data_IF_822262948846
#
_entry.id   IF_822262948846
#
_cell.length_a   1.000
_cell.length_b   1.000
_cell.length_c   1.000
_cell.angle_alpha   90.00
_cell.angle_beta   90.00
_cell.angle_gamma   90.00
#
_symmetry.space_group_name_H-M   'P 1'
#
loop_
_entity.id
_entity.type
_entity.pdbx_description
1 polymer ?
#
# COMPACT_ATOMS: atom_id res chain seq x y z
N UNK A 1 64.00 59.80 -4.57
CA UNK A 1 63.94 58.81 -4.74
C UNK A 1 62.15 58.05 -4.50
N UNK A 2 61.34 58.26 -5.13
CA UNK A 2 60.42 57.40 -5.35
C UNK A 2 60.24 56.31 -5.83
N UNK A 3 59.67 55.16 -4.92
CA UNK A 3 59.03 53.65 -5.24
C UNK A 3 57.49 53.74 -4.59
N UNK A 4 56.62 53.58 -5.85
CA UNK A 4 55.40 53.93 -5.57
C UNK A 4 54.80 51.96 -5.87
N UNK A 5 54.36 51.66 -4.67
CA UNK A 5 53.79 49.92 -4.64
C UNK A 5 52.57 50.01 -4.81
N UNK A 6 52.38 49.28 -6.62
CA UNK A 6 50.60 49.09 -6.99
C UNK A 6 50.47 48.15 -6.58
N UNK A 7 48.99 48.00 -5.25
CA UNK A 7 48.08 47.18 -5.21
C UNK A 7 47.14 46.80 -6.44
N UNK A 8 47.28 45.19 -6.82
CA UNK A 8 46.37 44.66 -7.32
C UNK A 8 45.34 43.98 -7.07
N UNK A 9 44.01 44.43 -6.92
CA UNK A 9 42.71 44.13 -6.11
C UNK A 9 42.69 42.99 -7.37
N UNK A 10 42.40 41.55 -7.19
CA UNK A 10 42.19 40.39 -7.63
C UNK A 10 40.60 40.17 -7.09
N UNK A 11 39.78 40.59 -7.84
CA UNK A 11 38.08 40.07 -8.36
C UNK A 11 38.18 38.59 -8.05
N UNK A 12 37.92 37.88 -6.91
CA UNK A 12 37.46 36.34 -7.30
C UNK A 12 35.79 36.52 -7.40
N UNK A 13 35.50 36.56 -8.86
CA UNK A 13 34.31 36.15 -9.58
C UNK A 13 33.59 34.33 -8.67
N UNK A 14 32.68 34.44 -7.75
CA UNK A 14 32.13 33.72 -7.51
C UNK A 14 30.92 33.26 -8.67
N UNK A 15 31.33 32.30 -9.28
CA UNK A 15 30.15 31.79 -10.05
C UNK A 15 29.30 30.67 -9.62
N UNK A 16 27.91 31.31 -9.13
CA UNK A 16 27.39 30.08 -9.24
C UNK A 16 26.21 29.38 -10.20
N UNK A 17 27.22 28.56 -10.10
CA UNK A 17 25.88 27.43 -11.23
C UNK A 17 24.68 26.83 -10.34
N UNK A 18 23.74 27.89 -10.89
CA UNK A 18 22.13 27.65 -10.47
C UNK A 18 21.98 26.13 -10.84
N UNK A 19 22.07 24.95 -10.39
CA UNK A 19 21.45 23.72 -10.49
C UNK A 19 20.36 23.75 -10.61
N UNK A 20 19.80 24.06 -12.16
CA UNK A 20 18.45 23.80 -12.70
C UNK A 20 18.24 22.27 -12.36
N UNK A 21 17.08 22.11 -11.11
CA UNK A 21 16.59 20.63 -11.24
C UNK A 21 15.57 20.60 -12.18
N UNK A 22 15.71 20.35 -13.32
CA UNK A 22 14.75 19.71 -14.17
C UNK A 22 13.85 18.53 -14.04
N UNK A 23 12.48 19.69 -13.51
CA UNK A 23 11.65 18.47 -12.73
C UNK A 23 11.05 17.69 -13.98
N UNK A 24 11.76 16.25 -13.77
CA UNK A 24 11.29 15.45 -14.60
C UNK A 24 10.41 15.00 -15.03
N UNK A 25 9.63 14.91 -16.38
CA UNK A 25 8.83 14.78 -16.66
C UNK A 25 8.17 13.42 -15.79
N UNK A 26 6.80 13.65 -15.41
CA UNK A 26 6.32 12.40 -14.68
C UNK A 26 5.86 11.23 -15.62
N UNK A 27 6.49 10.41 -15.74
CA UNK A 27 7.54 9.24 -16.27
C UNK A 27 6.55 7.81 -15.72
N UNK A 28 5.40 8.17 -15.04
CA UNK A 28 4.67 7.03 -14.36
C UNK A 28 3.96 6.58 -15.86
N UNK A 29 3.58 5.25 -15.47
CA UNK A 29 2.74 4.99 -16.60
C UNK A 29 1.49 5.66 -16.75
N UNK A 30 0.37 5.32 -17.66
CA UNK A 30 -0.90 6.29 -17.59
C UNK A 30 -1.98 5.69 -17.11
N UNK A 31 -1.35 4.31 -16.31
CA UNK A 31 -2.62 3.37 -16.01
C UNK A 31 -2.61 3.88 -14.70
N UNK A 32 -1.49 4.29 -14.04
CA UNK A 32 -1.72 5.08 -12.22
C UNK A 32 -2.23 6.23 -11.95
N UNK A 33 -2.29 6.76 -13.24
CA UNK A 33 -3.08 8.18 -13.26
C UNK A 33 -4.33 7.69 -13.51
N UNK A 34 -4.93 7.13 -13.78
CA UNK A 34 -6.50 6.36 -13.95
C UNK A 34 -7.04 6.30 -12.68
N UNK A 35 -6.03 5.02 -11.94
CA UNK A 35 -5.92 4.43 -10.90
C UNK A 35 -5.97 4.98 -9.47
N UNK A 36 -5.11 6.43 -9.47
CA UNK A 36 -5.09 7.26 -8.62
C UNK A 36 -6.51 8.20 -8.17
N UNK A 37 -7.17 8.75 -10.24
CA UNK A 37 -8.61 9.34 -9.70
C UNK A 37 -9.72 8.04 -9.18
N UNK A 38 -9.62 7.01 -9.90
CA UNK A 38 -10.75 5.92 -9.58
C UNK A 38 -10.44 5.45 -7.83
N UNK A 39 -8.96 5.50 -7.36
CA UNK A 39 -9.06 5.26 -5.81
C UNK A 39 -9.48 6.68 -5.09
N UNK A 40 -9.61 7.54 -5.41
CA UNK A 40 -9.56 8.56 -4.37
C UNK A 40 -11.47 9.04 -4.95
N UNK A 41 -11.86 8.67 -6.00
CA UNK A 41 -13.13 8.62 -6.32
C UNK A 41 -14.15 7.33 -5.04
N UNK A 42 -13.61 6.06 -5.16
CA UNK A 42 -14.18 5.32 -4.37
C UNK A 42 -13.66 4.46 -3.45
N UNK A 43 -12.84 4.56 -2.69
CA UNK A 43 -12.05 4.20 -1.60
C UNK A 43 -12.07 5.38 -0.69
N UNK A 44 -12.80 4.42 0.83
CA UNK A 44 -12.78 5.18 1.85
C UNK A 44 -12.34 4.88 3.04
N UNK A 45 -12.42 5.31 3.83
CA UNK A 45 -11.54 5.24 5.47
C UNK A 45 -12.38 4.06 5.87
N UNK A 46 -14.03 4.21 5.79
CA UNK A 46 -14.87 3.04 5.59
C UNK A 46 -15.39 1.82 4.86
N UNK A 47 -14.40 1.86 3.81
CA UNK A 47 -14.58 1.13 3.05
C UNK A 47 -14.12 1.66 1.17
N UNK A 48 -15.06 0.59 0.17
CA UNK A 48 -15.24 0.95 -1.12
C UNK A 48 -16.69 0.91 -1.57
N UNK A 49 -16.88 1.88 -1.85
CA UNK A 49 -18.09 2.20 -2.77
C UNK A 49 -18.74 1.48 -4.22
N UNK A 50 -18.70 0.30 -3.91
CA UNK A 50 -18.96 -0.66 -4.93
C UNK A 50 -20.13 -0.98 -5.78
N UNK A 51 -21.64 -0.15 -5.05
CA UNK A 51 -22.71 -0.07 -5.60
C UNK A 51 -22.11 1.21 -6.65
N UNK A 52 -22.10 2.03 -6.57
CA UNK A 52 -21.38 3.26 -7.40
C UNK A 52 -20.26 3.44 -8.55
N UNK A 53 -19.43 2.38 -8.12
CA UNK A 53 -18.43 2.03 -9.04
C UNK A 53 -18.84 0.93 -10.16
N UNK A 54 -19.87 0.05 -9.21
CA UNK A 54 -20.42 -0.88 -10.71
C UNK A 54 -21.38 -0.16 -11.38
N UNK A 55 -21.84 0.82 -11.06
CA UNK A 55 -22.97 1.58 -11.54
C UNK A 55 -23.11 2.37 -12.73
N UNK A 56 -21.17 2.86 -12.85
CA UNK A 56 -20.74 3.73 -13.67
C UNK A 56 -20.00 3.32 -14.81
N UNK A 57 -20.56 2.99 -15.93
CA UNK A 57 -19.74 1.82 -16.95
C UNK A 57 -18.38 3.01 -17.63
N UNK A 58 -18.25 3.95 -17.29
CA UNK A 58 -16.83 4.69 -17.91
C UNK A 58 -16.04 4.04 -16.95
N UNK A 59 -16.47 4.44 -15.66
CA UNK A 59 -15.06 3.89 -14.61
C UNK A 59 -14.58 2.90 -14.67
N UNK A 60 -15.79 1.22 -14.77
CA UNK A 60 -15.51 0.21 -14.87
C UNK A 60 -14.66 -0.20 -16.11
N UNK A 61 -14.96 0.96 -17.40
CA UNK A 61 -13.89 0.56 -18.50
C UNK A 61 -12.40 1.21 -18.55
N UNK A 62 -13.01 2.44 -17.31
CA UNK A 62 -11.46 2.85 -16.57
C UNK A 62 -10.47 1.82 -15.86
N UNK A 63 -10.86 1.17 -15.39
CA UNK A 63 -10.10 -0.39 -14.25
C UNK A 63 -9.73 -1.50 -15.21
N UNK A 64 -10.62 -1.88 -16.04
CA UNK A 64 -10.34 -2.55 -16.95
C UNK A 64 -8.96 -2.00 -17.64
N UNK A 65 -8.81 -0.65 -18.27
CA UNK A 65 -7.76 -0.10 -18.77
C UNK A 65 -6.53 -0.32 -17.62
N UNK A 66 -6.52 0.06 -16.47
CA UNK A 66 -6.00 -0.24 -15.30
C UNK A 66 -5.44 -1.12 -15.07
N UNK A 67 -6.20 -2.79 -15.38
CA UNK A 67 -5.33 -3.94 -14.88
C UNK A 67 -5.02 -4.22 -16.48
N UNK A 68 -5.17 -3.84 -17.38
CA UNK A 68 -4.69 -3.72 -18.65
C UNK A 68 -3.29 -3.83 -18.67
N UNK A 69 -3.36 -2.67 -18.16
CA UNK A 69 -1.59 -1.64 -18.16
C UNK A 69 -0.83 -2.17 -16.66
N UNK A 70 -1.54 -3.03 -16.29
CA UNK A 70 -0.74 -4.01 -14.99
C UNK A 70 0.10 -4.81 -15.62
N UNK A 71 -1.21 -5.65 -16.26
CA UNK A 71 -0.98 -6.58 -16.96
C UNK A 71 0.56 -6.60 -18.44
N UNK A 72 0.45 -5.76 -18.68
CA UNK A 72 2.18 -5.55 -19.76
C UNK A 72 3.04 -4.35 -19.15
N UNK A 73 2.54 -4.09 -17.95
CA UNK A 73 3.78 -2.92 -17.51
C UNK A 73 5.17 -3.90 -17.40
N UNK A 74 6.62 -2.97 -17.45
CA UNK A 74 7.62 -3.52 -18.03
C UNK A 74 8.61 -3.31 -16.74
N UNK A 75 8.80 -4.15 -15.40
CA UNK A 75 9.19 -3.89 -14.50
C UNK A 75 10.67 -4.20 -14.26
N UNK A 76 11.37 -4.62 -15.28
CA UNK A 76 12.60 -5.18 -15.48
C UNK A 76 13.74 -3.41 -14.97
N UNK A 77 13.35 -2.43 -15.32
CA UNK A 77 14.47 -0.81 -15.05
C UNK A 77 13.97 -0.35 -13.91
N UNK A 78 12.98 -0.70 -12.90
CA UNK A 78 12.09 -0.49 -12.31
C UNK A 78 13.43 -0.38 -10.77
N UNK A 79 13.31 0.54 -9.97
CA UNK A 79 14.40 0.38 -8.62
C UNK A 79 12.95 -0.56 -7.72
N UNK A 80 13.82 -0.80 -6.39
CA UNK A 80 13.23 -2.00 -5.83
C UNK A 80 11.96 -1.05 -4.93
N UNK A 81 11.83 0.16 -5.02
CA UNK A 81 10.67 0.51 -4.45
C UNK A 81 9.66 0.76 -5.37
N UNK A 82 10.04 0.97 -6.22
CA UNK A 82 9.21 1.03 -7.79
C UNK A 82 8.06 -0.21 -7.79
N UNK A 83 9.60 -0.94 -7.76
CA UNK A 83 8.78 -2.62 -7.78
C UNK A 83 7.65 -2.97 -6.65
N UNK A 84 7.91 -2.60 -5.40
CA UNK A 84 7.17 -2.85 -4.24
C UNK A 84 5.95 -1.99 -4.71
N UNK A 85 6.17 -0.50 -4.94
CA UNK A 85 5.14 0.16 -5.50
C UNK A 85 4.21 -0.63 -6.46
N UNK A 86 4.30 -1.06 -7.75
CA UNK A 86 3.74 -1.94 -8.66
C UNK A 86 3.18 -2.82 -8.30
N UNK A 87 3.58 -3.53 -7.39
CA UNK A 87 3.11 -4.90 -7.18
C UNK A 87 2.38 -4.65 -5.87
N UNK A 88 1.93 -3.62 -5.16
CA UNK A 88 0.79 -3.76 -4.40
C UNK A 88 -0.49 -2.81 -5.07
N UNK A 89 -0.07 -2.19 -6.04
CA UNK A 89 -0.89 -1.39 -6.69
C UNK A 89 -1.88 -2.57 -7.68
N UNK A 90 -0.80 -3.60 -8.45
CA UNK A 90 -1.42 -4.49 -9.10
C UNK A 90 -2.54 -5.71 -8.06
N UNK A 91 -1.85 -5.88 -7.13
CA UNK A 91 -2.60 -6.83 -5.89
C UNK A 91 -4.00 -5.73 -5.67
N UNK A 92 -3.82 -5.05 -5.32
CA UNK A 92 -4.62 -4.31 -5.11
C UNK A 92 -6.14 -3.48 -6.32
N UNK A 93 -5.74 -3.58 -7.26
CA UNK A 93 -6.24 -2.89 -8.95
C UNK A 93 -7.13 -4.56 -9.41
N UNK A 94 -6.42 -5.70 -9.10
CA UNK A 94 -7.04 -6.68 -9.67
C UNK A 94 -8.36 -7.25 -8.64
N UNK A 95 -7.73 -7.00 -7.10
CA UNK A 95 -8.76 -7.37 -6.48
C UNK A 95 -10.19 -6.36 -6.50
N UNK A 96 -10.13 -4.90 -7.36
CA UNK A 96 -11.25 -4.31 -6.55
C UNK A 96 -11.83 -4.43 -8.24
N UNK A 97 -11.07 -5.11 -9.09
CA UNK A 97 -11.83 -5.56 -10.59
C UNK A 97 -12.40 -6.74 -10.75
N UNK A 98 -11.94 -7.76 -9.78
CA UNK A 98 -12.48 -9.31 -9.34
C UNK A 98 -13.65 -8.74 -8.81
N UNK A 99 -13.67 -8.24 -7.29
CA UNK A 99 -14.60 -8.07 -6.52
C UNK A 99 -15.93 -6.85 -6.95
N UNK A 100 -15.74 -6.02 -8.02
CA UNK A 100 -16.80 -5.50 -8.91
C UNK A 100 -17.13 -6.53 -10.22
N UNK A 101 -16.52 -7.38 -10.54
CA UNK A 101 -16.86 -7.95 -11.72
C UNK A 101 -17.88 -9.08 -10.69
N UNK A 102 -17.72 -9.09 -9.33
CA UNK A 102 -18.68 -10.24 -8.82
C UNK A 102 -19.86 -9.91 -8.00
N UNK A 103 -19.41 -7.80 -7.57
CA UNK A 103 -20.73 -7.34 -7.16
C UNK A 103 -22.08 -7.55 -8.25
N UNK A 104 -22.76 -7.74 -7.07
CA UNK A 104 -23.10 -7.90 -5.50
C UNK A 104 -22.48 -8.99 -4.90
N UNK A 105 -21.78 -8.94 -4.18
CA UNK A 105 -21.57 -10.14 -2.90
C UNK A 105 -21.67 -9.71 -1.60
N UNK A 106 -21.74 -10.41 -0.49
CA UNK A 106 -21.89 -10.26 0.56
C UNK A 106 -20.34 -10.81 1.23
N UNK A 107 -19.81 -11.43 0.97
CA UNK A 107 -18.49 -11.75 1.47
C UNK A 107 -17.22 -12.19 0.26
N UNK A 108 -16.32 -12.21 0.88
CA UNK A 108 -14.90 -12.78 -0.12
C UNK A 108 -15.01 -13.80 0.01
N UNK A 109 -15.52 -14.75 1.09
CA UNK A 109 -15.54 -16.04 1.30
C UNK A 109 -16.75 -16.48 -0.26
N UNK A 110 -17.78 -15.76 -0.22
CA UNK A 110 -18.47 -16.32 -1.48
C UNK A 110 -17.90 -16.52 -2.49
N UNK A 111 -16.92 -16.02 -2.89
CA UNK A 111 -15.36 -15.61 -4.22
C UNK A 111 -14.67 -16.73 -3.85
N UNK A 112 -14.77 -17.55 -3.12
CA UNK A 112 -13.10 -17.97 -2.24
C UNK A 112 -12.69 -19.16 -2.67
N UNK A 113 -12.66 -20.29 -3.35
CA UNK A 113 -11.92 -21.43 -3.46
C UNK A 113 -11.11 -20.98 -4.39
N UNK A 114 -11.29 -20.19 -5.17
CA UNK A 114 -10.46 -20.02 -6.66
C UNK A 114 -10.11 -19.10 -6.87
N UNK A 115 -10.46 -18.03 -5.72
CA UNK A 115 -10.36 -16.28 -5.78
C UNK A 115 -9.22 -16.17 -5.83
N UNK A 116 -8.35 -16.52 -4.43
CA UNK A 116 -7.19 -16.38 -4.31
C UNK A 116 -6.40 -17.15 -4.45
N UNK A 117 -6.73 -17.90 -5.22
CA UNK A 117 -5.25 -19.39 -5.28
C UNK A 117 -5.59 -19.66 -6.95
N UNK A 118 -6.51 -18.81 -7.64
CA UNK A 118 -6.63 -19.47 -9.20
C UNK A 118 -5.62 -18.42 -10.16
N UNK A 119 -5.06 -18.72 -10.83
CA UNK A 119 -4.72 -18.35 -12.24
C UNK A 119 -5.22 -17.45 -12.82
N UNK A 120 -5.61 -16.31 -12.37
CA UNK A 120 -6.62 -15.05 -12.29
C UNK A 120 -6.34 -13.87 -13.02
N UNK A 121 -5.29 -13.39 -12.93
CA UNK A 121 -4.71 -12.19 -12.84
C UNK A 121 -3.47 -12.10 -13.45
N UNK A 122 -3.09 -11.58 -14.26
CA UNK A 122 -1.54 -11.21 -15.17
C UNK A 122 -1.24 -9.81 -14.54
N UNK A 123 0.43 -10.04 -14.10
CA UNK A 123 1.05 -8.78 -13.47
C UNK A 123 2.23 -8.78 -14.55
N UNK A 124 2.94 -7.78 -15.02
CA UNK A 124 3.93 -7.80 -15.46
C UNK A 124 4.55 -9.15 -16.77
N UNK A 125 3.66 -9.27 -17.46
CA UNK A 125 3.31 -10.43 -18.33
C UNK A 125 2.61 -11.55 -18.08
N UNK A 126 3.17 -11.65 -16.51
CA UNK A 126 2.64 -12.83 -16.08
C UNK A 126 1.33 -13.60 -15.29
N UNK A 127 0.84 -14.75 -15.84
CA UNK A 127 -0.02 -15.17 -15.27
C UNK A 127 -0.18 -15.93 -13.75
N UNK A 128 -0.93 -14.80 -12.85
CA UNK A 128 -0.86 -15.64 -11.96
C UNK A 128 -1.52 -15.52 -10.46
N UNK A 129 -1.62 -16.33 -9.64
CA UNK A 129 -2.34 -15.92 -8.59
C UNK A 129 -2.67 -15.10 -7.35
N UNK A 130 -3.50 -14.39 -6.43
CA UNK A 130 -3.11 -13.08 -5.40
C UNK A 130 -2.19 -14.18 -4.33
N UNK A 131 -2.52 -15.31 -3.70
CA UNK A 131 -1.93 -15.90 -3.09
C UNK A 131 -0.17 -16.15 -3.71
N UNK A 132 -0.07 -16.24 -5.11
CA UNK A 132 1.37 -16.59 -5.26
C UNK A 132 2.04 -14.75 -5.34
N UNK A 133 1.25 -14.08 -5.97
CA UNK A 133 1.91 -12.45 -6.19
C UNK A 133 2.22 -12.26 -4.86
N UNK A 134 1.20 -12.49 -3.36
CA UNK A 134 1.61 -11.71 -2.50
C UNK A 134 2.94 -12.79 -1.72
N UNK A 135 2.38 -14.20 -1.31
CA UNK A 135 3.34 -15.07 -1.03
C UNK A 135 4.60 -15.41 -1.57
N UNK A 136 4.98 -15.86 -2.77
CA UNK A 136 5.59 -15.81 -3.26
C UNK A 136 6.68 -14.94 -4.12
N UNK A 137 6.05 -13.63 -4.38
CA UNK A 137 6.73 -12.91 -4.89
C UNK A 137 6.64 -11.32 -4.05
N UNK A 138 5.84 -10.96 -3.47
CA UNK A 138 5.96 -9.99 -2.81
C UNK A 138 6.94 -9.93 -1.39
N UNK A 139 6.31 -10.90 -0.52
CA UNK A 139 6.74 -11.21 0.85
C UNK A 139 8.27 -11.27 0.94
N UNK A 140 8.80 -12.60 0.63
CA UNK A 140 10.21 -13.16 -0.09
C UNK A 140 11.24 -11.95 -1.02
N UNK A 141 10.47 -11.40 -1.73
CA UNK A 141 11.45 -10.48 -2.04
C UNK A 141 11.86 -9.30 -1.37
N UNK A 142 10.75 -8.57 -0.72
CA UNK A 142 10.64 -7.42 -0.08
C UNK A 142 10.90 -7.11 1.06
N UNK A 143 10.37 -8.24 2.23
CA UNK A 143 10.49 -9.02 3.60
C UNK A 143 9.97 -7.59 4.43
N UNK A 144 9.52 -6.76 3.92
CA UNK A 144 8.47 -5.59 4.46
C UNK A 144 7.56 -5.91 5.22
N UNK A 145 7.53 -6.21 6.24
CA UNK A 145 6.23 -5.97 6.93
C UNK A 145 4.76 -5.21 6.61
N UNK A 146 5.15 -3.77 6.37
CA UNK A 146 3.81 -2.91 6.76
C UNK A 146 3.50 -2.65 5.22
N UNK A 147 3.44 -4.15 4.04
CA UNK A 147 3.45 -4.58 2.70
C UNK A 147 1.57 -5.37 3.73
N UNK A 148 1.68 -6.16 4.59
CA UNK A 148 0.36 -6.65 5.12
C UNK A 148 -0.71 -5.63 5.75
N UNK A 149 -0.36 -4.17 5.47
CA UNK A 149 -1.15 -3.18 5.89
C UNK A 149 -2.19 -2.03 4.43
N UNK A 150 -1.11 -2.45 3.35
CA UNK A 150 -0.75 -2.09 2.03
C UNK A 150 -1.52 -2.77 0.90
N UNK A 151 -1.86 -4.37 1.04
CA UNK A 151 -2.67 -5.74 0.43
C UNK A 151 -3.57 -5.50 1.02
N UNK A 152 -4.78 -5.07 0.15
CA UNK A 152 -6.43 -5.06 0.72
C UNK A 152 -7.35 -6.26 -0.38
N UNK A 153 -7.75 -7.19 0.48
CA UNK A 153 -7.90 -8.26 0.32
C UNK A 153 -9.63 -8.32 -0.16
N UNK A 154 -10.13 -6.83 -0.01
CA UNK A 154 -11.49 -6.64 -0.21
C UNK A 154 -12.97 -6.93 0.96
N UNK A 155 -12.00 -7.36 2.07
CA UNK A 155 -12.43 -7.78 3.35
C UNK A 155 -13.15 -6.83 4.18
N UNK A 156 -13.82 -6.99 5.34
CA UNK A 156 -14.10 -5.98 6.19
C UNK A 156 -13.13 -5.47 7.35
N UNK A 157 -12.81 -6.76 7.67
CA UNK A 157 -11.32 -6.67 8.36
C UNK A 157 -10.08 -6.57 8.07
N UNK A 158 -10.01 -6.10 6.58
CA UNK A 158 -8.87 -5.99 6.12
C UNK A 158 -8.62 -4.27 6.37
N UNK A 159 -7.02 -3.71 6.33
CA UNK A 159 -7.10 -2.41 6.18
C UNK A 159 -7.55 -1.71 5.20
N UNK A 160 -8.01 -0.53 5.48
CA UNK A 160 -8.59 0.53 4.67
C UNK A 160 -7.48 0.13 3.13
N UNK A 161 -8.20 0.69 2.27
CA UNK A 161 -7.67 0.56 0.63
C UNK A 161 -7.43 1.97 0.45
N UNK A 162 -6.15 2.25 0.64
CA UNK A 162 -5.51 3.57 0.08
C UNK A 162 -5.80 4.14 -0.82
N UNK A 163 -6.65 5.48 -0.78
CA UNK A 163 -7.02 6.76 -1.66
C UNK A 163 -6.62 7.09 -2.81
N UNK A 164 -4.71 6.73 -2.67
CA UNK A 164 -4.11 6.84 -3.75
C UNK A 164 -3.28 6.25 -3.81
N UNK A 165 -2.99 5.60 -5.47
CA UNK A 165 -1.66 5.00 -5.83
C UNK A 165 -0.52 4.86 -5.40
N UNK A 166 -0.04 3.90 -4.91
CA UNK A 166 1.33 3.66 -4.22
C UNK A 166 2.75 4.33 -5.55
N UNK A 167 3.71 4.62 -5.13
CA UNK A 167 4.77 5.56 -5.90
C UNK A 167 5.80 5.48 -5.19
N UNK A 168 6.83 4.59 -5.72
CA UNK A 168 7.85 4.44 -5.64
C UNK A 168 8.66 5.80 -4.42
N UNK A 169 8.86 6.76 -4.90
CA UNK A 169 9.46 8.03 -4.02
C UNK A 169 8.44 8.62 -3.23
N UNK A 170 7.04 7.64 -3.14
CA UNK A 170 6.21 8.06 -1.88
C UNK A 170 6.21 6.94 -0.57
N UNK A 171 6.61 5.61 -1.08
CA UNK A 171 6.62 4.40 -0.83
C UNK A 171 6.60 3.98 0.57
N UNK A 172 7.73 4.90 1.37
CA UNK A 172 7.72 4.70 2.75
C UNK A 172 6.71 5.47 3.62
N UNK A 173 6.52 6.60 3.14
CA UNK A 173 5.31 7.42 4.12
C UNK A 173 4.40 6.76 3.53
N UNK A 174 4.23 6.31 2.54
CA UNK A 174 2.79 5.73 2.66
C UNK A 174 2.23 4.29 3.24
N UNK A 175 3.12 3.50 3.18
CA UNK A 175 3.39 2.44 4.14
C UNK A 175 3.59 2.32 5.73
N UNK A 176 4.04 3.44 5.85
CA UNK A 176 4.68 3.73 7.61
C UNK A 176 3.17 4.52 7.88
N UNK A 177 2.31 5.22 7.16
CA UNK A 177 1.13 6.01 7.25
C UNK A 177 -0.02 4.84 7.67
N UNK A 178 -0.22 4.11 6.78
CA UNK A 178 -1.48 2.66 6.61
C UNK A 178 -1.24 1.96 7.94
N UNK A 179 0.46 1.74 7.73
CA UNK A 179 0.79 1.18 9.17
C UNK A 179 0.32 1.48 10.62
N UNK A 180 0.74 2.95 10.67
CA UNK A 180 0.65 3.69 11.85
C UNK A 180 -0.97 4.10 11.94
N UNK A 181 -1.98 4.14 11.28
CA UNK A 181 -3.07 4.54 11.29
C UNK A 181 -4.01 2.86 11.41
N UNK A 182 -3.66 1.84 11.00
CA UNK A 182 -4.07 0.94 11.23
C UNK A 182 -3.85 0.40 12.84
N UNK A 183 -2.56 0.20 13.37
CA UNK A 183 -2.26 -0.06 14.66
C UNK A 183 -3.03 1.20 15.39
N UNK A 184 -3.26 2.05 15.24
CA UNK A 184 -3.82 3.02 15.91
C UNK A 184 -5.53 2.87 15.94
N UNK A 185 -6.17 1.98 15.04
CA UNK A 185 -7.50 1.91 14.77
C UNK A 185 -8.41 0.75 16.00
N UNK A 186 -9.46 0.84 16.28
CA UNK A 186 -9.98 -0.68 16.69
C UNK A 186 -9.76 -2.31 15.65
N UNK A 187 -9.53 -1.89 14.76
CA UNK A 187 -10.00 -2.82 13.97
C UNK A 187 -7.89 -3.45 13.57
N UNK A 188 -7.20 -2.97 14.28
CA UNK A 188 -5.67 -3.10 14.51
C UNK A 188 -5.49 -3.83 15.91
N UNK A 189 -6.04 -2.66 16.77
CA UNK A 189 -5.19 -3.09 17.87
C UNK A 189 -6.74 -2.57 18.84
N UNK A 190 -7.06 -3.42 19.42
CA UNK A 190 -8.29 -2.61 20.45
C UNK A 190 -7.75 -3.15 21.75
N UNK A 191 -7.70 -2.28 23.02
CA UNK A 191 -7.25 -2.39 23.94
C UNK A 191 -7.91 -2.13 25.28
N UNK A 192 -7.94 -2.91 25.58
CA UNK A 192 -8.92 -2.58 27.04
C UNK A 192 -8.19 -2.67 28.75
N UNK A 193 -8.12 -1.57 28.89
CA UNK A 193 -7.19 -0.79 30.31
C UNK A 193 -8.01 -1.77 31.46
N UNK A 194 -9.11 -1.82 31.47
CA UNK A 194 -9.63 -2.72 32.96
C UNK A 194 -9.64 -4.04 32.28
N UNK A 195 -8.95 -4.90 31.32
CA UNK A 195 -8.92 -6.24 31.55
C UNK A 195 -7.21 -6.53 30.90
N UNK A 196 -6.46 -5.44 31.05
CA UNK A 196 -5.48 -5.41 31.00
C UNK A 196 -4.88 -6.23 29.60
N UNK A 197 -5.87 -6.15 28.08
CA UNK A 197 -5.88 -7.04 27.13
C UNK A 197 -5.94 -6.41 26.43
N UNK A 198 -5.22 -7.07 24.76
CA UNK A 198 -5.30 -6.02 23.48
C UNK A 198 -5.27 -7.31 22.50
N UNK A 199 -7.01 -7.04 22.30
CA UNK A 199 -7.14 -7.97 21.09
C UNK A 199 -6.69 -7.29 19.54
N UNK A 200 -5.24 -8.06 19.02
CA UNK A 200 -5.01 -7.49 17.85
C UNK A 200 -5.50 -7.95 16.78
N UNK A 201 -5.46 -7.64 15.59
CA UNK A 201 -6.00 -8.09 14.20
C UNK A 201 -5.37 -9.52 13.67
N UNK A 202 -6.34 -10.14 13.27
CA UNK A 202 -5.69 -11.65 13.05
C UNK A 202 -4.61 -11.52 12.09
N UNK A 203 -4.13 -10.70 11.23
CA UNK A 203 -3.17 -10.22 10.47
C UNK A 203 -1.56 -10.23 11.02
N UNK A 204 -1.70 -9.85 12.58
CA UNK A 204 -0.24 -10.19 13.21
C UNK A 204 -0.08 -11.63 13.83
N UNK A 205 -0.94 -12.28 13.90
CA UNK A 205 -1.13 -14.03 13.98
C UNK A 205 -0.31 -14.52 12.83
N UNK A 206 -1.55 -14.15 11.93
CA UNK A 206 -0.83 -15.20 10.39
C UNK A 206 0.43 -14.96 9.84
N UNK A 207 0.87 -13.31 10.18
CA UNK A 207 1.79 -13.15 9.36
C UNK A 207 3.05 -12.98 10.15
N UNK A 208 2.80 -13.52 11.84
CA UNK A 208 3.66 -13.51 12.99
C UNK A 208 5.24 -13.53 12.92
N UNK A 209 5.81 -14.60 11.69
CA UNK A 209 6.93 -14.23 10.87
C UNK A 209 7.63 -13.22 10.23
N UNK A 210 7.18 -12.78 9.80
CA UNK A 210 7.44 -11.10 8.97
C UNK A 210 7.95 -9.69 9.94
N UNK A 211 7.11 -10.11 10.96
CA UNK A 211 7.48 -9.41 12.12
C UNK A 211 8.51 -9.34 13.17
N UNK A 212 9.17 -10.50 12.77
CA UNK A 212 10.47 -10.84 13.58
C UNK A 212 11.77 -10.01 13.66
N UNK A 213 11.67 -9.63 12.45
CA UNK A 213 12.62 -8.14 12.28
C UNK A 213 12.71 -6.91 13.21
N UNK A 214 11.32 -6.83 13.76
CA UNK A 214 10.70 -5.37 14.57
C UNK A 214 10.85 -6.07 15.88
N UNK A 215 11.45 -6.90 16.10
CA UNK A 215 11.37 -7.74 17.62
C UNK A 215 9.96 -8.38 17.72
N UNK A 216 8.80 -8.54 16.52
CA UNK A 216 7.79 -9.48 16.67
C UNK A 216 6.49 -8.33 17.11
N UNK A 217 5.24 -9.16 16.85
CA UNK A 217 4.23 -7.92 16.63
C UNK A 217 4.29 -6.95 17.39
N UNK A 218 4.30 -7.54 18.55
CA UNK A 218 3.68 -6.14 19.69
C UNK A 218 4.77 -5.11 19.90
N UNK A 219 6.03 -5.44 19.34
CA UNK A 219 7.31 -4.48 19.56
C UNK A 219 7.03 -3.21 17.96
N UNK A 220 6.24 -4.09 16.81
CA UNK A 220 6.49 -3.47 15.83
C UNK A 220 4.90 -2.64 16.19
N UNK A 221 3.59 -3.11 16.48
CA UNK A 221 2.60 -2.40 17.07
C UNK A 221 3.33 -1.09 18.11
N UNK A 222 4.07 -1.55 19.15
CA UNK A 222 4.38 -0.33 20.02
C UNK A 222 5.07 0.77 19.74
N UNK A 223 5.83 0.61 18.48
CA UNK A 223 6.95 1.54 17.97
C UNK A 223 5.96 2.68 17.37
N UNK A 224 4.59 2.22 16.70
CA UNK A 224 3.69 3.33 16.56
C UNK A 224 2.50 3.71 16.68
N UNK A 225 2.21 2.70 17.93
CA UNK A 225 0.98 3.61 18.53
C UNK A 225 1.17 4.71 19.39
N UNK A 226 0.18 5.71 19.20
CA UNK A 226 0.30 7.04 20.49
C UNK A 226 0.59 6.68 21.63
N UNK A 227 -0.17 5.39 22.15
CA UNK A 227 0.23 5.12 23.33
C UNK A 227 0.64 3.13 23.47
N UNK A 228 1.64 3.24 23.62
CA UNK A 228 2.18 1.77 24.06
C UNK A 228 1.15 0.76 24.53
N UNK A 229 0.93 -0.84 24.14
CA UNK A 229 0.39 -1.47 25.05
C UNK A 229 1.60 -1.61 26.12
N UNK A 230 0.74 -1.64 27.41
CA UNK A 230 1.80 -2.35 28.28
C UNK A 230 2.61 -3.34 28.55
N UNK A 231 3.73 -3.30 29.50
CA UNK A 231 4.30 -4.91 29.31
C UNK A 231 3.31 -5.65 30.07
N UNK A 232 2.74 -6.16 30.40
CA UNK A 232 1.54 -6.66 31.50
C UNK A 232 0.53 -7.09 30.40
N UNK A 233 0.04 -6.50 29.47
CA UNK A 233 -0.55 -6.68 28.76
C UNK A 233 -0.62 -7.98 27.54
N UNK A 234 -2.18 -8.84 28.35
CA UNK A 234 -2.32 -10.38 27.83
C UNK A 234 -2.75 -10.11 26.28
N UNK A 235 -2.30 -10.82 25.30
CA UNK A 235 -2.80 -10.46 23.78
C UNK A 235 -3.21 -11.56 23.50
N UNK A 236 -4.56 -11.33 22.44
CA UNK A 236 -5.54 -12.30 22.28
C UNK A 236 -5.59 -11.71 20.47
N UNK A 237 -6.43 -12.47 19.71
CA UNK A 237 -6.65 -11.96 18.46
C UNK A 237 -8.12 -11.84 17.95
N UNK A 238 -8.72 -11.07 17.37
CA UNK A 238 -9.68 -10.68 16.71
C UNK A 238 -10.62 -11.80 15.47
N UNK A 239 -11.66 -11.89 16.16
CA UNK A 239 -11.91 -12.61 14.84
C UNK A 239 -12.35 -11.85 13.35
N UNK A 240 -11.77 -12.81 12.48
CA UNK A 240 -11.65 -12.02 10.92
C UNK A 240 -13.04 -11.90 10.42
N UNK A 241 -13.47 -10.56 10.11
CA UNK A 241 -14.39 -10.37 9.49
C UNK A 241 -14.21 -10.26 7.97
N UNK A 242 -14.61 -10.80 7.27
CA UNK A 242 -14.54 -11.36 5.77
C UNK A 242 -15.97 -10.93 4.81
N UNK A 243 -17.01 -10.49 5.37
CA UNK A 243 -17.90 -9.84 4.84
C UNK A 243 -17.30 -8.48 3.54
N UNK A 244 -17.56 -8.50 2.55
CA UNK A 244 -17.53 -7.14 1.45
C UNK A 244 -16.98 -5.80 2.50
N UNK A 245 -15.95 -4.93 2.06
CA UNK A 245 -15.47 -3.77 2.63
C UNK A 245 -16.10 -2.98 1.71
N UNK A 246 -17.64 -2.96 1.67
CA UNK A 246 -18.47 -2.06 1.17
C UNK A 246 -18.47 -0.84 1.96
N UNK A 247 -18.48 0.04 1.71
CA UNK A 247 -18.76 1.38 2.46
C UNK A 247 -20.29 2.04 2.70
N UNK A 248 -20.37 2.03 3.72
CA UNK A 248 -21.81 2.80 4.12
C UNK A 248 -22.65 4.00 3.48
#
# INVERSE_FOLDING_TARGET
>A
MNTRSSFGAFLLGALFLASATVARADDSPKWIGSYNTLLGKYATSGGVKYAAWKGNAADMQALQQVVDGIAKEKISGLNKKEQLAFYINAYNGWILHEALGKYPTKSVKDLLFTFFTGQRIKVAGEPMSFTHLEKDVVRPKFGDPRVHFALNCASRSCPPLNQEAFRGEKLDAQLDKLATDFVNSPKGVDYSPEKKTAALSAIFNWYKDDFKAAGGPVAFINKRRSEPLPNDAKTTYQTYDWSLNEAK
#
